data_IF_810003056944
#
_entry.id   IF_810003056944
#
_cell.length_a   1.000
_cell.length_b   1.000
_cell.length_c   1.000
_cell.angle_alpha   90.00
_cell.angle_beta   90.00
_cell.angle_gamma   90.00
#
_symmetry.space_group_name_H-M   'P 1'
#
loop_
_entity.id
_entity.type
_entity.pdbx_description
1 polymer ?
#
# COMPACT_ATOMS: atom_id res chain seq x y z
N UNK A 1 -0.26 -6.10 20.07
CA UNK A 1 -0.34 -5.41 18.60
C UNK A 1 -0.40 -6.92 17.86
N UNK A 2 -1.27 -7.79 17.03
CA UNK A 2 -1.83 -8.43 16.53
C UNK A 2 -0.94 -8.44 14.99
N UNK A 3 0.11 -9.81 15.47
CA UNK A 3 0.87 -9.88 14.24
C UNK A 3 0.88 -10.02 13.17
N UNK A 4 -0.32 -10.43 12.53
CA UNK A 4 -0.98 -10.50 11.60
C UNK A 4 -0.77 -8.80 10.91
N UNK A 5 -0.89 -7.78 11.37
CA UNK A 5 -1.01 -6.36 10.49
C UNK A 5 0.19 -6.09 10.00
N UNK A 6 1.18 -6.44 10.98
CA UNK A 6 3.01 -6.33 10.78
C UNK A 6 3.12 -6.54 9.14
N UNK A 7 2.53 -7.92 9.24
CA UNK A 7 3.11 -9.08 8.12
C UNK A 7 2.23 -8.24 7.03
N UNK A 8 1.06 -8.40 7.27
CA UNK A 8 -0.07 -6.98 6.03
C UNK A 8 0.83 -6.09 5.49
N UNK A 9 0.99 -5.25 6.34
CA UNK A 9 1.45 -3.76 6.20
C UNK A 9 2.98 -4.63 5.24
N UNK A 10 4.20 -5.35 5.38
CA UNK A 10 5.56 -5.37 5.23
C UNK A 10 4.77 -5.73 3.63
N UNK A 11 4.43 -6.95 3.52
CA UNK A 11 3.33 -7.28 1.92
C UNK A 11 3.18 -6.12 1.06
N UNK A 12 2.25 -5.55 1.64
CA UNK A 12 2.12 -4.44 0.64
C UNK A 12 2.89 -3.28 0.64
N UNK A 13 3.77 -3.08 1.42
CA UNK A 13 5.25 -2.16 1.17
C UNK A 13 5.93 -2.62 0.07
N UNK A 14 6.07 -3.92 0.34
CA UNK A 14 7.13 -4.45 -0.69
C UNK A 14 6.75 -4.43 -2.15
N UNK A 15 5.60 -4.79 -1.82
CA UNK A 15 4.42 -4.66 -3.43
C UNK A 15 4.38 -3.43 -4.35
N UNK A 16 4.71 -2.19 -3.08
CA UNK A 16 4.57 -1.25 -3.61
C UNK A 16 5.82 -0.17 -3.78
N UNK A 17 7.01 -1.25 -3.39
CA UNK A 17 8.44 -0.98 -4.01
C UNK A 17 8.57 -1.32 -5.37
N UNK A 18 7.94 -2.67 -5.75
CA UNK A 18 8.04 -3.02 -6.87
C UNK A 18 7.53 -2.54 -7.88
N UNK A 19 6.00 -2.16 -7.74
CA UNK A 19 5.19 -1.50 -8.31
C UNK A 19 5.79 0.07 -8.72
N UNK A 20 6.81 0.80 -7.89
CA UNK A 20 7.58 2.35 -8.19
C UNK A 20 8.64 2.18 -9.00
N UNK A 21 9.59 0.80 -8.95
CA UNK A 21 10.35 0.55 -10.04
C UNK A 21 10.02 0.06 -11.06
N UNK A 22 8.96 -0.35 -11.49
CA UNK A 22 8.02 -0.75 -12.48
C UNK A 22 7.58 0.55 -13.45
N UNK A 23 7.09 1.20 -12.21
CA UNK A 23 6.44 2.43 -12.86
C UNK A 23 7.09 3.28 -14.01
N UNK A 24 6.37 3.52 -15.01
CA UNK A 24 7.50 4.35 -16.21
C UNK A 24 6.66 5.90 -16.24
N UNK A 25 5.89 6.45 -15.39
CA UNK A 25 5.86 7.72 -15.51
C UNK A 25 6.42 8.06 -14.16
N UNK A 26 6.31 9.20 -13.89
CA UNK A 26 7.05 10.54 -12.73
C UNK A 26 5.56 10.03 -11.92
N UNK A 27 4.27 10.72 -12.68
CA UNK A 27 2.99 10.37 -12.22
C UNK A 27 2.55 9.35 -11.13
N UNK A 28 2.63 8.47 -11.82
CA UNK A 28 2.54 7.06 -11.55
C UNK A 28 2.99 6.88 -10.32
N UNK A 29 4.66 6.78 -10.32
CA UNK A 29 5.69 6.94 -9.15
C UNK A 29 5.22 7.77 -7.79
N UNK A 30 4.29 9.23 -7.98
CA UNK A 30 4.29 9.78 -6.99
C UNK A 30 3.00 9.27 -6.66
N UNK A 31 2.16 8.86 -7.09
CA UNK A 31 1.28 7.97 -6.55
C UNK A 31 1.10 6.83 -5.45
N UNK A 32 1.96 6.11 -6.14
CA UNK A 32 2.37 4.70 -5.47
C UNK A 32 3.38 5.38 -4.23
N UNK A 33 3.93 6.09 -4.32
CA UNK A 33 4.75 6.60 -2.72
C UNK A 33 3.84 7.82 -2.34
N UNK A 34 2.99 8.31 -2.78
CA UNK A 34 2.00 9.18 -1.76
C UNK A 34 0.49 8.68 -1.23
N UNK A 35 0.15 7.23 -1.47
CA UNK A 35 -1.06 7.23 -0.87
C UNK A 35 -0.57 6.25 0.33
N UNK A 36 0.75 4.83 0.81
CA UNK A 36 1.20 4.73 1.68
C UNK A 36 1.07 5.83 2.35
N UNK A 37 2.19 7.24 2.50
CA UNK A 37 1.92 8.05 3.15
C UNK A 37 0.88 8.88 3.82
N UNK A 38 -0.47 9.20 3.21
CA UNK A 38 -1.30 9.09 3.44
C UNK A 38 -2.06 8.19 5.03
N UNK A 39 -1.92 6.57 3.95
CA UNK A 39 -2.76 5.94 5.12
C UNK A 39 -1.97 5.83 6.33
N UNK A 40 -0.21 6.45 6.23
CA UNK A 40 0.11 6.27 7.63
C UNK A 40 -0.63 7.73 8.81
N UNK A 41 -0.66 8.81 7.65
CA UNK A 41 -1.48 10.09 8.37
C UNK A 41 -2.43 9.70 9.00
N UNK A 42 -3.44 8.80 8.41
CA UNK A 42 -5.05 8.84 8.98
C UNK A 42 -4.93 7.48 10.20
N UNK A 43 -3.68 6.97 10.65
CA UNK A 43 -3.58 6.55 12.14
C UNK A 43 -2.89 7.75 13.26
N UNK A 44 -2.74 8.76 12.79
CA UNK A 44 -2.02 9.57 13.65
C UNK A 44 -3.05 10.90 14.12
N UNK A 45 -3.96 10.95 12.71
CA UNK A 45 -4.95 11.62 12.93
C UNK A 45 -6.55 11.32 13.85
N UNK A 46 -6.39 10.15 13.44
CA UNK A 46 -7.45 9.16 14.42
C UNK A 46 -6.86 7.55 15.63
N UNK A 47 -6.59 7.86 16.15
CA UNK A 47 -5.77 6.89 17.22
C UNK A 47 -6.91 6.09 17.81
N UNK A 48 -8.17 6.81 17.46
CA UNK A 48 -9.09 5.04 17.81
C UNK A 48 -9.35 3.78 17.58
N UNK A 49 -9.86 3.16 17.81
CA UNK A 49 -10.39 1.42 17.37
C UNK A 49 -10.80 2.29 16.01
N UNK A 50 -11.81 2.43 15.66
CA UNK A 50 -12.03 3.15 14.29
C UNK A 50 -11.10 3.30 12.96
N UNK A 51 -10.07 3.92 13.42
CA UNK A 51 -8.82 4.68 13.00
C UNK A 51 -7.89 3.22 12.41
N UNK A 52 -8.02 2.05 13.68
CA UNK A 52 -7.30 0.76 13.54
C UNK A 52 -7.79 0.31 11.96
N UNK A 53 -9.00 0.42 11.93
CA UNK A 53 -9.85 -0.24 11.04
C UNK A 53 -9.47 0.24 9.51
N UNK A 54 -9.80 1.85 9.57
CA UNK A 54 -9.33 2.22 8.57
C UNK A 54 -7.85 2.48 7.73
N UNK A 55 -7.03 1.99 8.81
CA UNK A 55 -5.17 1.91 8.62
C UNK A 55 -5.30 1.05 7.93
N UNK A 56 -5.61 -0.23 8.33
CA UNK A 56 -5.77 -1.63 8.02
C UNK A 56 -6.50 -2.00 6.32
N UNK A 57 -7.41 -1.21 6.19
CA UNK A 57 -8.65 -1.67 5.07
C UNK A 57 -7.25 -0.68 4.27
N UNK A 58 -6.74 0.36 4.20
CA UNK A 58 -5.95 1.38 3.56
C UNK A 58 -4.94 0.97 3.16
N UNK A 59 -4.10 0.20 4.18
CA UNK A 59 -2.95 -1.16 3.44
C UNK A 59 -3.36 -1.90 2.68
N UNK A 60 -4.72 -3.12 3.07
CA UNK A 60 -5.04 -3.65 2.19
C UNK A 60 -5.37 -3.12 0.73
N UNK A 61 -6.11 -2.18 0.64
CA UNK A 61 -6.67 -1.23 -0.64
C UNK A 61 -5.20 -1.16 -1.38
N UNK A 62 -4.12 -0.47 -0.75
CA UNK A 62 -2.78 -0.19 -1.33
C UNK A 62 -2.65 -1.06 -1.73
N UNK A 63 -1.93 -2.07 -1.32
CA UNK A 63 -1.74 -3.63 -1.64
C UNK A 63 -1.99 -4.39 -2.92
N UNK A 64 -3.22 -4.47 -2.46
CA UNK A 64 -4.30 -5.18 -3.92
C UNK A 64 -4.23 -4.25 -5.29
N UNK A 65 -4.42 -2.73 -4.75
CA UNK A 65 -3.67 -1.50 -6.19
C UNK A 65 -2.24 -2.12 -6.81
N UNK A 66 -1.39 -2.07 -5.81
CA UNK A 66 -0.03 -2.32 -6.30
C UNK A 66 -0.20 -3.64 -7.52
N UNK A 67 -0.78 -4.82 -6.67
CA UNK A 67 -0.89 -6.17 -6.90
C UNK A 67 -1.52 -5.96 -8.75
N UNK A 68 -2.81 -5.40 -8.56
CA UNK A 68 -3.29 -5.17 -9.85
C UNK A 68 -2.32 -4.22 -11.15
N UNK A 69 -1.48 -3.24 -10.27
CA UNK A 69 -0.57 -2.23 -11.28
C UNK A 69 -0.09 -3.16 -11.95
N UNK A 70 0.68 -4.05 -10.95
CA UNK A 70 2.05 -5.22 -11.53
C UNK A 70 1.56 -5.95 -12.76
N UNK A 71 0.46 -6.31 -12.09
CA UNK A 71 -0.38 -7.37 -13.45
C UNK A 71 -0.68 -6.94 -14.39
N UNK A 72 -1.08 -5.42 -14.42
CA UNK A 72 -1.65 -4.60 -16.00
C UNK A 72 0.12 -3.88 -16.65
N UNK A 73 0.72 -3.86 -15.97
CA UNK A 73 2.15 -3.68 -16.63
C UNK A 73 2.65 -4.84 -16.96
N UNK A 74 2.20 -5.96 -17.28
CA UNK A 74 2.67 -6.87 -17.97
C UNK A 74 3.89 -8.08 -16.90
N UNK A 75 3.53 -7.78 -15.70
CA UNK A 75 4.43 -8.95 -15.09
C UNK A 75 3.27 -9.78 -13.98
N UNK A 76 3.81 -11.40 -14.60
CA UNK A 76 3.07 -12.15 -14.36
C UNK A 76 4.08 -12.46 -13.02
N UNK A 77 3.45 -12.09 -11.74
CA UNK A 77 3.90 -12.67 -10.66
C UNK A 77 3.33 -13.83 -10.56
N UNK A 78 4.54 -15.10 -10.27
CA UNK A 78 4.33 -16.31 -10.70
C UNK A 78 4.73 -17.07 -9.36
#
# INVERSE_FOLDING_TARGET
>A
MIPYAAIGIGIAVIFGVWAFIVADTVKERVVIAGIPIVVFLIRLVFPGPAGQLVFLIGWMLYGLGCIVYLRYSGLEIR
#
